data_IF_319663310215
#
_entry.id   IF_319663310215
#
_cell.length_a   1.000
_cell.length_b   1.000
_cell.length_c   1.000
_cell.angle_alpha   90.00
_cell.angle_beta   90.00
_cell.angle_gamma   90.00
#
_symmetry.space_group_name_H-M   'P 1'
#
loop_
_entity.id
_entity.type
_entity.pdbx_description
1 polymer ?
#
# COMPACT_ATOMS: atom_id res chain seq x y z
N UNK A 1 -11.75 23.16 -45.16
CA UNK A 1 -10.95 22.17 -44.24
C UNK A 1 -10.23 21.06 -44.69
N UNK A 2 -10.79 20.77 -45.83
CA UNK A 2 -9.87 19.43 -46.34
C UNK A 2 -8.50 19.94 -47.48
N UNK A 3 -8.26 21.15 -47.38
CA UNK A 3 -7.49 21.34 -48.21
C UNK A 3 -6.06 22.13 -47.16
N UNK A 4 -5.94 22.02 -45.66
CA UNK A 4 -5.86 22.26 -44.83
C UNK A 4 -4.75 20.67 -44.39
N UNK A 5 -6.00 19.89 -44.21
CA UNK A 5 -5.08 18.57 -43.62
C UNK A 5 -4.55 17.89 -44.94
N UNK A 6 -4.55 18.28 -46.31
CA UNK A 6 -3.92 17.27 -47.06
C UNK A 6 -2.59 18.00 -47.16
N UNK A 7 -1.96 19.74 -46.84
CA UNK A 7 -1.35 20.03 -46.74
C UNK A 7 -0.13 20.20 -45.26
N UNK A 8 -1.16 19.81 -44.08
CA UNK A 8 -0.43 20.02 -42.54
C UNK A 8 -0.37 21.41 -42.27
N UNK A 9 -0.86 22.99 -42.84
CA UNK A 9 -1.01 23.77 -42.09
C UNK A 9 -1.93 24.43 -43.11
N UNK A 10 -2.37 25.59 -41.92
CA UNK A 10 -3.35 26.38 -42.86
C UNK A 10 -3.13 28.11 -42.46
N UNK A 11 -3.10 29.00 -43.17
CA UNK A 11 -2.91 29.91 -43.24
C UNK A 11 -3.61 31.12 -42.09
N UNK A 12 -3.98 31.78 -41.32
CA UNK A 12 -4.80 33.06 -40.70
C UNK A 12 -5.81 33.82 -41.89
N UNK A 13 -5.26 34.14 -42.94
CA UNK A 13 -5.82 34.86 -43.78
C UNK A 13 -6.62 33.62 -44.83
N UNK A 14 -6.29 32.11 -45.04
CA UNK A 14 -7.25 31.07 -45.82
C UNK A 14 -8.64 30.96 -44.51
N UNK A 15 -7.50 31.19 -43.17
CA UNK A 15 -9.03 30.85 -42.33
C UNK A 15 -10.15 31.72 -41.97
N UNK A 16 -9.73 33.03 -42.55
CA UNK A 16 -10.81 34.29 -42.37
C UNK A 16 -11.23 34.01 -43.74
N UNK A 17 -11.05 33.62 -44.96
CA UNK A 17 -11.77 33.68 -45.83
C UNK A 17 -12.32 32.81 -46.16
N UNK A 18 -12.31 31.06 -45.59
CA UNK A 18 -13.03 30.01 -45.33
C UNK A 18 -14.04 30.56 -44.23
N UNK A 19 -14.14 31.25 -43.34
CA UNK A 19 -15.38 31.49 -42.46
C UNK A 19 -16.46 32.54 -42.79
N UNK A 20 -16.14 33.34 -43.90
CA UNK A 20 -16.27 34.81 -44.47
C UNK A 20 -16.88 35.67 -43.67
N UNK A 21 -17.17 36.87 -44.28
CA UNK A 21 -17.40 38.13 -43.75
C UNK A 21 -18.14 38.30 -42.89
N UNK A 22 -19.36 37.43 -42.98
CA UNK A 22 -20.48 36.90 -42.02
C UNK A 22 -20.39 36.33 -40.63
N UNK A 23 -19.74 35.91 -40.25
CA UNK A 23 -19.73 34.78 -39.86
C UNK A 23 -17.95 34.54 -38.74
N UNK A 24 -17.71 35.94 -38.64
CA UNK A 24 -16.19 36.36 -38.34
C UNK A 24 -16.77 36.72 -36.03
N UNK A 25 -17.91 36.10 -35.58
CA UNK A 25 -18.08 36.29 -34.37
C UNK A 25 -16.53 35.55 -33.34
N UNK A 26 -16.33 35.76 -32.14
CA UNK A 26 -15.39 35.16 -31.50
C UNK A 26 -15.51 33.48 -31.39
N UNK A 27 -16.90 33.16 -31.38
CA UNK A 27 -17.11 32.16 -30.88
C UNK A 27 -16.94 31.08 -31.96
N UNK A 28 -16.97 31.55 -33.20
CA UNK A 28 -17.16 30.71 -34.41
C UNK A 28 -15.80 30.68 -34.66
N UNK A 29 -14.73 31.39 -34.41
CA UNK A 29 -13.50 32.14 -34.62
C UNK A 29 -12.44 30.87 -33.45
N UNK A 30 -13.12 30.34 -32.33
CA UNK A 30 -12.88 29.82 -31.07
C UNK A 30 -12.65 28.23 -31.81
N UNK A 31 -14.51 27.99 -32.11
CA UNK A 31 -14.84 26.61 -32.76
C UNK A 31 -13.38 26.22 -33.41
N UNK A 32 -13.52 27.43 -34.73
CA UNK A 32 -12.84 26.74 -35.81
C UNK A 32 -10.95 26.38 -35.62
N UNK A 33 -10.54 27.01 -34.13
CA UNK A 33 -9.43 26.91 -33.90
C UNK A 33 -9.43 25.27 -32.95
N UNK A 34 -10.50 24.92 -32.58
CA UNK A 34 -10.47 23.85 -31.17
C UNK A 34 -10.39 22.71 -32.65
N UNK A 35 -10.92 22.94 -33.88
CA UNK A 35 -11.29 22.03 -35.42
C UNK A 35 -9.86 21.27 -35.83
N UNK A 36 -8.70 22.79 -35.63
CA UNK A 36 -7.82 22.81 -36.20
C UNK A 36 -6.85 22.06 -35.64
N UNK A 37 -6.65 22.24 -34.04
CA UNK A 37 -6.28 21.24 -33.06
C UNK A 37 -6.63 19.78 -33.20
N UNK A 38 -7.60 19.73 -33.06
CA UNK A 38 -8.09 17.91 -33.13
C UNK A 38 -7.66 17.38 -34.31
N UNK A 39 -7.33 18.16 -35.22
CA UNK A 39 -6.70 17.74 -36.82
C UNK A 39 -5.33 17.61 -36.78
N UNK A 40 -4.70 18.43 -36.05
CA UNK A 40 -3.18 18.39 -36.08
C UNK A 40 -2.51 19.14 -36.90
N UNK A 41 -3.84 20.16 -37.25
CA UNK A 41 -2.94 21.49 -38.84
C UNK A 41 -2.20 22.17 -37.78
N UNK A 42 -0.81 22.76 -38.10
CA UNK A 42 -0.65 23.75 -37.99
C UNK A 42 -1.05 25.10 -38.35
N UNK A 43 -1.21 26.15 -38.00
CA UNK A 43 -1.52 27.27 -37.85
C UNK A 43 -0.16 28.69 -38.45
N UNK A 44 0.15 29.09 -39.55
CA UNK A 44 0.52 30.08 -39.57
C UNK A 44 0.35 31.15 -39.95
N UNK A 45 1.49 32.26 -39.77
CA UNK A 45 0.84 33.45 -40.44
C UNK A 45 0.85 33.49 -42.26
N UNK A 46 2.56 32.94 -42.45
CA UNK A 46 2.56 33.16 -44.12
C UNK A 46 3.04 31.79 -44.31
N UNK A 47 3.32 31.04 -45.67
CA UNK A 47 3.40 30.16 -45.78
C UNK A 47 4.94 29.48 -46.27
N UNK A 48 6.07 30.62 -46.11
CA UNK A 48 7.00 31.32 -45.40
C UNK A 48 7.46 30.45 -43.96
N UNK A 49 6.56 30.58 -42.98
CA UNK A 49 7.21 30.09 -41.94
C UNK A 49 6.83 28.58 -41.21
N UNK A 50 5.67 28.33 -42.11
CA UNK A 50 5.39 26.90 -42.29
C UNK A 50 6.50 26.20 -42.38
N UNK A 51 7.60 26.34 -43.36
CA UNK A 51 9.02 26.11 -44.82
C UNK A 51 9.77 25.96 -43.28
N UNK A 52 10.05 27.00 -42.77
CA UNK A 52 10.81 27.40 -41.57
C UNK A 52 11.21 26.44 -40.31
N UNK A 53 9.85 26.51 -39.45
CA UNK A 53 9.01 25.48 -38.71
C UNK A 53 9.28 23.75 -38.70
N UNK A 54 8.97 23.52 -40.04
CA UNK A 54 9.49 22.19 -40.44
C UNK A 54 11.06 21.64 -40.80
N UNK A 55 11.60 23.01 -41.10
CA UNK A 55 13.09 22.60 -41.21
C UNK A 55 13.87 22.31 -39.90
N UNK A 56 12.80 23.65 -38.56
CA UNK A 56 13.55 23.09 -37.08
C UNK A 56 12.93 22.06 -36.43
N UNK A 57 11.68 21.22 -37.07
CA UNK A 57 11.69 20.49 -36.27
C UNK A 57 12.47 18.92 -36.90
N UNK A 58 12.62 19.03 -38.51
CA UNK A 58 13.85 18.52 -38.93
C UNK A 58 15.26 18.32 -38.46
N UNK A 59 15.48 19.57 -37.80
CA UNK A 59 16.91 19.74 -37.37
C UNK A 59 16.59 19.14 -35.98
N UNK A 60 15.95 19.45 -34.81
CA UNK A 60 15.79 19.09 -33.77
C UNK A 60 15.49 17.17 -33.71
N UNK A 61 15.03 16.76 -34.70
CA UNK A 61 14.77 15.26 -35.27
C UNK A 61 15.97 14.80 -35.59
N UNK A 62 17.11 15.71 -36.19
CA UNK A 62 18.47 15.15 -36.55
C UNK A 62 19.57 15.04 -35.85
N UNK A 63 19.34 16.32 -34.63
CA UNK A 63 20.29 16.61 -33.62
C UNK A 63 19.86 15.79 -32.64
N UNK A 64 19.09 14.97 -32.37
CA UNK A 64 18.32 13.77 -31.53
C UNK A 64 19.08 12.77 -32.12
N UNK A 65 18.97 12.60 -33.29
CA UNK A 65 19.95 11.07 -33.68
C UNK A 65 21.42 10.94 -34.14
N UNK A 66 22.43 12.13 -33.96
CA UNK A 66 23.44 11.85 -34.30
C UNK A 66 23.97 12.30 -33.16
N UNK A 67 23.48 12.60 -31.70
CA UNK A 67 24.06 11.90 -30.80
C UNK A 67 24.31 10.41 -30.26
N UNK A 68 25.95 9.91 -31.09
CA UNK A 68 26.74 8.95 -31.40
C UNK A 68 26.15 8.11 -29.95
N UNK A 69 25.54 7.03 -30.38
CA UNK A 69 25.62 5.67 -28.76
C UNK A 69 27.16 5.39 -29.17
N UNK A 70 27.74 6.24 -27.92
CA UNK A 70 28.77 5.85 -27.57
C UNK A 70 28.77 4.96 -26.51
N UNK A 71 28.86 3.84 -26.54
CA UNK A 71 28.89 2.70 -25.22
C UNK A 71 29.87 2.54 -24.37
N UNK A 72 30.30 3.93 -24.27
CA UNK A 72 30.61 4.00 -22.89
C UNK A 72 29.89 4.51 -21.53
N UNK A 73 29.65 3.34 -20.77
CA UNK A 73 28.57 3.01 -20.18
C UNK A 73 28.54 4.65 -18.55
N UNK A 74 30.04 5.45 -18.26
CA UNK A 74 29.49 6.52 -17.65
C UNK A 74 29.00 7.86 -18.64
N UNK A 75 29.05 7.68 -19.90
CA UNK A 75 28.27 8.53 -20.13
C UNK A 75 26.66 8.67 -20.21
N UNK A 76 26.43 7.30 -20.79
CA UNK A 76 24.89 6.70 -20.58
C UNK A 76 24.46 7.39 -19.24
N UNK A 77 25.18 6.85 -18.04
CA UNK A 77 25.15 6.87 -16.91
C UNK A 77 25.00 8.67 -16.07
N UNK A 78 25.79 9.35 -16.64
CA UNK A 78 25.70 11.18 -16.70
C UNK A 78 24.68 11.35 -17.54
N UNK A 79 23.76 10.69 -18.62
CA UNK A 79 23.07 11.02 -19.28
C UNK A 79 21.79 10.92 -18.66
N UNK A 80 21.35 9.84 -18.12
CA UNK A 80 20.37 9.27 -17.33
C UNK A 80 20.41 10.15 -15.90
N UNK A 81 21.63 10.54 -15.19
CA UNK A 81 21.65 10.93 -14.00
C UNK A 81 20.98 12.72 -14.08
N UNK A 82 21.66 13.42 -15.23
CA UNK A 82 21.57 14.77 -16.01
C UNK A 82 19.89 14.52 -16.53
N UNK A 83 19.07 13.84 -16.53
CA UNK A 83 17.72 13.91 -16.65
C UNK A 83 16.82 13.84 -15.53
N UNK A 84 17.28 13.47 -13.99
CA UNK A 84 16.60 13.30 -13.10
C UNK A 84 16.18 14.97 -12.35
N UNK A 85 15.76 15.53 -12.33
CA UNK A 85 16.18 16.51 -10.87
C UNK A 85 16.25 16.20 -9.22
N UNK A 86 17.13 16.38 -8.89
CA UNK A 86 17.32 16.55 -7.43
C UNK A 86 16.05 16.73 -6.85
N UNK A 87 15.76 15.79 -5.61
CA UNK A 87 14.93 15.54 -5.06
C UNK A 87 15.35 16.84 -3.47
N UNK A 88 13.95 17.76 -3.78
CA UNK A 88 14.18 19.13 -2.90
C UNK A 88 13.84 18.29 -1.27
N UNK A 89 14.68 18.65 -0.02
CA UNK A 89 14.26 18.86 1.00
C UNK A 89 13.07 19.00 1.58
N UNK A 90 12.02 19.51 1.28
CA UNK A 90 10.74 18.93 1.48
C UNK A 90 10.40 18.13 0.66
N UNK A 91 10.04 18.08 -0.71
CA UNK A 91 9.94 16.27 -1.20
C UNK A 91 10.46 15.26 -0.84
N UNK A 92 11.60 15.46 -0.19
CA UNK A 92 12.27 14.23 0.56
C UNK A 92 11.91 13.93 1.79
N UNK A 93 11.28 14.70 2.87
CA UNK A 93 10.26 14.36 3.79
C UNK A 93 8.61 13.83 3.54
N UNK A 94 8.03 14.97 2.32
CA UNK A 94 6.84 14.56 2.06
C UNK A 94 6.68 12.96 1.42
N UNK A 95 7.87 12.70 0.74
CA UNK A 95 7.93 10.74 0.54
C UNK A 95 8.42 10.19 1.54
N UNK A 96 8.86 10.79 2.75
CA UNK A 96 9.22 9.76 3.89
C UNK A 96 8.08 9.84 4.46
N UNK A 97 7.10 10.86 5.10
CA UNK A 97 6.11 10.69 5.46
C UNK A 97 4.85 10.17 4.99
N UNK A 98 5.28 9.94 3.12
CA UNK A 98 4.08 8.95 2.70
C UNK A 98 4.42 7.29 2.58
N UNK A 99 5.54 7.24 2.88
CA UNK A 99 6.34 5.92 3.37
C UNK A 99 5.49 5.58 4.59
N UNK A 100 5.71 5.94 5.63
CA UNK A 100 5.40 5.86 6.93
C UNK A 100 3.81 6.35 7.08
N UNK A 101 2.94 6.40 6.75
CA UNK A 101 2.20 6.33 6.02
C UNK A 101 1.27 5.09 5.57
N UNK A 102 2.46 4.82 4.71
CA UNK A 102 1.80 3.06 4.43
C UNK A 102 2.33 2.24 4.93
N UNK A 103 3.31 2.55 5.64
CA UNK A 103 3.64 1.20 7.15
C UNK A 103 2.60 1.37 7.97
N UNK A 104 1.95 2.52 8.50
CA UNK A 104 1.45 2.89 8.97
C UNK A 104 -0.11 2.11 9.28
N UNK A 105 -0.78 2.04 7.94
CA UNK A 105 -1.85 1.03 7.05
C UNK A 105 -1.46 -0.16 7.51
N UNK A 106 -0.87 -0.27 7.16
CA UNK A 106 -0.34 -2.07 6.81
C UNK A 106 -0.38 -2.24 8.19
N UNK A 107 0.48 -1.72 8.99
CA UNK A 107 0.72 -2.17 11.17
C UNK A 107 -0.94 -2.39 11.27
N UNK A 108 -1.42 -1.45 11.01
CA UNK A 108 -3.00 -1.30 11.76
C UNK A 108 -3.29 -2.39 11.17
N UNK A 109 -3.33 -2.86 9.93
CA UNK A 109 -4.34 -3.86 9.53
C UNK A 109 -4.14 -5.43 9.58
N UNK A 110 -2.13 -5.18 10.00
CA UNK A 110 -1.99 -6.61 10.49
C UNK A 110 -2.13 -6.97 12.20
N UNK A 111 -1.95 -5.43 12.84
CA UNK A 111 -2.56 -5.70 14.38
C UNK A 111 -4.05 -6.39 14.71
N UNK A 112 -5.46 -6.54 13.11
CA UNK A 112 -6.30 -6.64 13.80
C UNK A 112 -5.77 -8.29 12.98
N UNK A 113 -5.27 -9.06 12.58
CA UNK A 113 -5.43 -10.09 11.83
C UNK A 113 -4.96 -11.22 12.79
N UNK A 114 -5.84 -12.66 12.99
CA UNK A 114 -4.91 -13.84 13.61
C UNK A 114 -3.56 -14.06 13.41
N UNK A 115 -3.43 -14.36 12.00
CA UNK A 115 -2.31 -14.58 11.89
C UNK A 115 -1.42 -14.26 12.52
N UNK A 116 -1.01 -12.63 12.32
CA UNK A 116 0.05 -11.84 13.51
C UNK A 116 -0.29 -12.37 14.72
N UNK A 117 -1.34 -12.36 15.13
CA UNK A 117 -1.36 -12.90 16.36
C UNK A 117 -0.73 -14.42 16.96
N UNK A 118 -1.01 -15.09 16.01
CA UNK A 118 -0.26 -16.92 15.89
C UNK A 118 1.40 -16.43 16.15
N UNK A 119 1.46 -15.98 15.40
CA UNK A 119 3.16 -15.35 14.96
C UNK A 119 3.75 -14.69 15.92
N UNK A 120 3.12 -13.73 16.96
CA UNK A 120 3.37 -13.62 18.06
C UNK A 120 3.23 -14.89 19.28
N UNK A 121 2.43 -15.35 19.53
CA UNK A 121 2.36 -16.47 20.21
C UNK A 121 3.69 -17.60 19.90
N UNK A 122 4.11 -17.88 18.65
CA UNK A 122 5.48 -18.17 18.23
C UNK A 122 6.65 -17.66 18.61
N UNK A 123 6.74 -16.68 18.38
CA UNK A 123 7.62 -15.75 19.03
C UNK A 123 7.88 -15.64 20.26
N UNK A 124 7.10 -15.65 20.80
CA UNK A 124 7.00 -15.36 23.07
C UNK A 124 7.78 -16.44 23.77
N UNK A 125 7.00 -18.25 22.54
CA UNK A 125 7.35 -19.02 22.82
C UNK A 125 9.10 -19.44 22.55
N UNK A 126 9.33 -19.31 21.40
CA UNK A 126 10.57 -19.13 20.56
C UNK A 126 11.52 -18.75 21.68
N UNK A 127 11.04 -17.10 21.99
CA UNK A 127 12.10 -16.35 22.47
C UNK A 127 12.37 -16.67 24.54
N UNK A 128 11.51 -17.12 24.58
CA UNK A 128 11.29 -17.98 26.08
C UNK A 128 12.56 -19.24 25.91
N UNK A 129 12.59 -19.60 24.66
CA UNK A 129 13.49 -20.93 24.90
C UNK A 129 14.96 -20.21 24.22
N UNK A 130 15.34 -19.63 24.26
CA UNK A 130 16.49 -18.63 23.42
C UNK A 130 16.59 -19.39 22.25
N UNK A 131 15.56 -19.91 21.57
CA UNK A 131 16.08 -20.08 20.07
C UNK A 131 15.70 -19.21 19.28
N UNK A 132 15.50 -18.02 18.92
CA UNK A 132 15.47 -16.86 18.39
C UNK A 132 16.03 -16.24 19.20
N UNK A 133 16.94 -14.98 18.39
CA UNK A 133 17.35 -13.71 18.89
C UNK A 133 16.47 -12.59 18.36
N UNK A 134 16.99 -11.68 19.36
CA UNK A 134 15.74 -10.64 19.55
C UNK A 134 15.98 -9.73 17.98
N UNK A 135 16.68 -9.83 17.64
CA UNK A 135 17.57 -8.84 16.58
C UNK A 135 16.56 -9.72 15.23
N UNK A 136 16.67 -10.46 15.14
CA UNK A 136 16.28 -11.30 13.80
C UNK A 136 14.24 -10.67 13.74
N UNK A 137 13.57 -9.83 15.22
CA UNK A 137 12.48 -9.97 15.35
C UNK A 137 12.21 -8.15 15.06
N UNK A 138 12.74 -7.66 15.92
CA UNK A 138 12.75 -6.16 15.75
C UNK A 138 14.43 -5.39 15.31
N UNK A 139 14.15 -3.85 15.27
CA UNK A 139 15.08 -3.19 14.89
C UNK A 139 15.80 -2.62 16.17
N UNK A 140 17.19 -3.10 16.00
CA UNK A 140 17.95 -2.67 17.56
C UNK A 140 18.09 -1.31 17.38
N UNK A 141 18.42 -0.98 16.48
CA UNK A 141 19.21 0.45 16.77
C UNK A 141 17.98 1.74 16.26
N UNK A 142 16.90 0.86 15.74
CA UNK A 142 15.92 2.36 15.66
C UNK A 142 15.51 2.03 17.60
N UNK A 143 15.28 1.14 17.90
CA UNK A 143 14.80 0.97 19.78
C UNK A 143 15.60 1.45 20.50
N UNK A 144 17.04 1.53 20.19
CA UNK A 144 17.62 1.88 21.19
C UNK A 144 17.85 3.36 20.98
N UNK A 145 18.10 4.06 20.06
CA UNK A 145 17.55 5.36 19.47
C UNK A 145 16.55 6.15 20.00
N UNK A 146 15.42 5.07 20.34
CA UNK A 146 14.43 5.79 20.88
C UNK A 146 14.62 5.91 22.43
N UNK A 147 14.91 4.88 23.20
CA UNK A 147 15.13 4.78 23.95
C UNK A 147 16.04 5.92 24.88
N UNK A 148 17.64 6.47 24.65
CA UNK A 148 18.06 7.24 24.56
C UNK A 148 17.38 8.71 24.70
N UNK A 149 16.64 9.03 23.70
CA UNK A 149 16.00 9.77 23.78
C UNK A 149 15.11 10.14 24.59
N UNK A 150 14.58 9.27 24.82
CA UNK A 150 13.24 9.41 26.55
C UNK A 150 13.91 9.44 27.63
N UNK A 151 15.29 8.49 27.43
CA UNK A 151 15.89 8.85 28.99
C UNK A 151 16.63 10.54 29.20
N UNK A 152 16.98 10.96 28.28
CA UNK A 152 17.89 12.46 27.65
C UNK A 152 16.58 13.56 27.92
N UNK A 153 15.33 13.25 27.87
CA UNK A 153 14.19 14.13 27.92
C UNK A 153 13.89 14.32 29.38
N UNK A 154 13.74 13.55 30.09
CA UNK A 154 13.78 13.14 31.74
C UNK A 154 14.54 13.49 32.31
N UNK A 155 15.54 13.54 32.13
CA UNK A 155 16.69 14.11 32.85
C UNK A 155 16.78 16.00 32.95
N UNK A 156 16.23 16.72 31.20
CA UNK A 156 16.73 17.96 31.44
C UNK A 156 15.40 18.48 32.12
N UNK A 157 14.21 17.29 32.85
CA UNK A 157 13.14 18.49 33.27
C UNK A 157 13.37 18.33 35.43
N UNK A 158 14.55 17.63 35.58
CA UNK A 158 14.98 17.86 37.03
C UNK A 158 16.20 18.61 37.07
N UNK A 159 17.13 19.34 36.31
CA UNK A 159 17.52 20.09 36.41
C UNK A 159 17.89 21.92 35.91
N UNK A 160 16.69 22.33 36.54
CA UNK A 160 16.11 23.82 36.86
C UNK A 160 16.03 23.94 37.95
N UNK A 161 17.07 23.72 38.66
CA UNK A 161 17.59 24.82 40.24
C UNK A 161 19.24 24.38 40.66
N UNK A 162 20.02 25.40 40.05
CA UNK A 162 20.96 26.06 40.60
C UNK A 162 22.37 26.62 39.94
N UNK A 163 22.59 27.58 39.94
CA UNK A 163 24.11 28.50 39.90
C UNK A 163 25.20 27.92 39.05
N UNK A 164 25.34 28.89 38.20
CA UNK A 164 26.27 30.13 38.06
C UNK A 164 27.75 29.51 38.29
N UNK A 165 28.60 30.01 37.49
CA UNK A 165 30.30 29.55 37.45
C UNK A 165 30.94 28.31 37.65
N UNK A 166 31.74 28.35 36.51
CA UNK A 166 32.93 28.46 36.01
C UNK A 166 33.59 28.71 35.01
N UNK A 167 34.56 29.02 34.53
CA UNK A 167 35.51 29.13 33.47
C UNK A 167 35.62 28.20 32.31
N UNK A 168 35.69 28.51 31.02
CA UNK A 168 36.40 27.81 29.83
C UNK A 168 37.76 27.11 30.45
N UNK A 169 37.45 25.69 29.65
CA UNK A 169 39.23 25.08 29.62
C UNK A 169 38.86 24.61 28.12
N UNK A 170 39.34 24.54 27.09
CA UNK A 170 39.07 23.83 25.80
C UNK A 170 40.28 22.59 26.39
N UNK A 171 39.49 21.45 26.49
CA UNK A 171 40.24 20.34 26.25
C UNK A 171 40.07 19.42 25.10
N UNK A 172 40.83 19.71 23.67
CA UNK A 172 40.47 18.38 22.67
C UNK A 172 40.39 17.23 23.24
N UNK A 173 39.63 16.60 23.72
CA UNK A 173 39.82 15.09 23.89
C UNK A 173 39.17 14.47 22.61
N UNK A 174 40.22 13.64 22.21
CA UNK A 174 40.15 12.78 21.35
C UNK A 174 39.30 11.18 21.50
N UNK A 175 37.82 11.75 21.83
CA UNK A 175 37.24 10.15 22.66
C UNK A 175 36.29 10.30 21.97
N UNK A 176 36.16 10.80 20.60
CA UNK A 176 34.81 9.87 19.85
C UNK A 176 34.61 8.35 19.54
N UNK A 177 35.62 7.40 19.90
CA UNK A 177 35.74 6.38 19.45
C UNK A 177 34.94 5.18 20.63
N UNK A 178 34.78 5.78 21.84
CA UNK A 178 34.00 4.85 22.69
C UNK A 178 32.99 4.33 23.62
N UNK A 179 31.96 4.89 22.50
CA UNK A 179 30.66 4.81 22.98
C UNK A 179 29.94 4.17 21.59
N UNK A 180 30.33 3.30 20.72
CA UNK A 180 29.47 2.60 20.04
C UNK A 180 29.31 1.00 20.85
N UNK A 181 28.29 0.76 21.35
CA UNK A 181 28.24 -0.14 22.32
C UNK A 181 27.77 -1.43 21.46
N UNK A 182 28.62 -3.06 21.18
CA UNK A 182 28.51 -3.78 20.64
C UNK A 182 26.98 -4.07 20.48
N UNK A 183 26.34 -4.46 19.20
CA UNK A 183 25.31 -5.33 18.89
C UNK A 183 24.79 -6.29 20.17
N UNK A 184 25.80 -6.78 20.37
CA UNK A 184 25.42 -7.99 21.84
C UNK A 184 24.71 -7.03 22.76
N UNK A 185 25.38 -6.14 23.14
CA UNK A 185 25.57 -5.30 24.58
C UNK A 185 24.05 -4.83 24.20
N UNK A 186 23.66 -4.10 23.74
CA UNK A 186 22.82 -3.28 23.06
C UNK A 186 21.13 -4.09 23.15
N UNK A 187 21.47 -5.84 22.63
CA UNK A 187 20.60 -6.87 22.36
C UNK A 187 20.16 -7.39 24.21
N UNK A 188 21.41 -7.31 24.73
CA UNK A 188 21.09 -7.72 26.25
C UNK A 188 20.40 -6.67 27.21
N UNK A 189 20.44 -5.46 26.50
CA UNK A 189 19.76 -3.60 27.54
C UNK A 189 17.91 -4.12 26.87
N UNK A 190 18.00 -4.37 25.97
CA UNK A 190 16.93 -4.09 25.18
C UNK A 190 15.71 -5.48 25.44
N UNK A 191 16.67 -6.86 25.44
CA UNK A 191 15.86 -7.90 25.79
C UNK A 191 14.61 -8.32 26.65
N UNK A 192 14.95 -7.30 28.06
CA UNK A 192 13.94 -7.52 29.06
C UNK A 192 12.65 -7.01 28.47
N UNK A 193 12.76 -5.77 28.15
CA UNK A 193 11.73 -4.99 27.92
C UNK A 193 10.96 -5.28 26.88
N UNK A 194 11.47 -5.99 25.41
CA UNK A 194 11.07 -6.53 24.62
C UNK A 194 10.36 -8.00 25.07
N UNK A 195 10.49 -8.74 26.03
CA UNK A 195 9.96 -9.89 26.44
C UNK A 195 8.80 -9.43 27.03
N UNK A 196 8.86 -8.40 27.81
CA UNK A 196 7.81 -8.04 28.79
C UNK A 196 6.52 -7.59 27.59
N UNK A 197 7.25 -6.88 26.81
CA UNK A 197 5.91 -6.07 25.67
C UNK A 197 5.34 -7.04 24.81
N UNK A 198 6.09 -8.03 24.05
CA UNK A 198 5.49 -9.48 23.86
C UNK A 198 4.23 -10.21 24.64
N UNK A 199 5.19 -10.22 25.62
CA UNK A 199 4.23 -11.10 26.88
C UNK A 199 2.65 -10.48 27.38
N UNK A 200 2.64 -8.81 27.04
CA UNK A 200 1.56 -8.36 27.53
C UNK A 200 0.81 -8.18 26.16
N UNK A 201 1.17 -8.24 24.93
CA UNK A 201 1.25 -8.33 23.36
C UNK A 201 0.26 -9.78 23.55
N UNK A 202 0.60 -10.69 24.02
CA UNK A 202 0.07 -11.78 23.66
C UNK A 202 -1.00 -12.26 24.45
N UNK A 203 -1.19 -11.31 25.11
CA UNK A 203 -2.24 -11.62 26.55
C UNK A 203 -3.46 -10.62 26.08
N UNK A 204 -3.26 -9.53 25.38
CA UNK A 204 -4.39 -8.42 24.00
C UNK A 204 -4.55 -9.37 23.12
N UNK A 205 -4.26 -10.22 22.56
CA UNK A 205 -4.19 -10.64 21.48
C UNK A 205 -5.38 -12.28 22.01
N UNK A 206 -4.91 -12.64 22.76
CA UNK A 206 -5.33 -14.01 23.54
C UNK A 206 -7.27 -13.04 23.54
N UNK A 207 -7.68 -12.02 24.27
CA UNK A 207 -8.85 -11.11 24.05
C UNK A 207 -9.14 -11.44 22.77
N UNK A 208 -8.57 -10.34 21.91
CA UNK A 208 -8.45 -10.28 20.71
C UNK A 208 -9.12 -11.82 20.13
N UNK A 209 -8.68 -12.22 20.35
CA UNK A 209 -8.91 -13.70 19.45
C UNK A 209 -10.88 -14.61 19.81
N UNK A 210 -10.66 -14.07 21.15
CA UNK A 210 -12.34 -14.44 21.68
C UNK A 210 -13.13 -13.50 21.19
N UNK A 211 -12.47 -11.99 21.37
CA UNK A 211 -14.09 -11.42 20.19
C UNK A 211 -14.03 -12.02 18.84
N UNK A 212 -13.01 -12.55 18.29
CA UNK A 212 -13.13 -12.89 17.17
C UNK A 212 -14.11 -14.00 16.35
N UNK A 213 -13.44 -14.74 17.42
CA UNK A 213 -14.77 -16.34 17.57
C UNK A 213 -15.88 -15.80 17.50
N UNK A 214 -16.32 -15.13 18.44
CA UNK A 214 -17.58 -14.69 19.15
C UNK A 214 -18.39 -14.06 17.93
N UNK A 215 -17.68 -13.23 17.16
CA UNK A 215 -17.92 -12.54 16.01
C UNK A 215 -18.44 -13.49 14.08
N UNK A 216 -17.39 -14.78 14.86
CA UNK A 216 -17.49 -15.31 13.62
C UNK A 216 -18.66 -16.28 13.82
N UNK A 217 -19.10 -16.72 15.00
CA UNK A 217 -20.02 -17.21 15.30
C UNK A 217 -21.14 -16.52 15.31
N UNK A 218 -21.49 -15.37 15.66
CA UNK A 218 -22.57 -14.63 15.33
C UNK A 218 -23.06 -14.64 13.70
N UNK A 219 -21.68 -13.93 13.30
CA UNK A 219 -22.44 -14.56 11.16
C UNK A 219 -22.50 -15.71 11.11
N UNK A 220 -21.87 -17.20 11.40
CA UNK A 220 -22.42 -17.91 11.24
C UNK A 220 -23.91 -18.73 11.14
N UNK A 221 -24.31 -18.31 12.56
CA UNK A 221 -25.59 -17.94 13.44
C UNK A 221 -26.37 -16.95 12.33
N UNK A 222 -26.14 -16.06 11.56
CA UNK A 222 -26.77 -14.81 11.32
C UNK A 222 -27.42 -13.79 11.86
N UNK A 223 -26.92 -13.86 13.29
CA UNK A 223 -26.87 -12.86 14.18
C UNK A 223 -26.10 -11.89 14.38
N UNK A 224 -26.85 -10.54 14.87
CA UNK A 224 -26.30 -9.47 14.88
C UNK A 224 -24.83 -8.87 16.23
N UNK A 225 -23.98 -8.68 15.98
CA UNK A 225 -23.04 -8.33 16.98
C UNK A 225 -23.02 -7.18 17.58
N UNK A 226 -23.19 -7.38 18.75
CA UNK A 226 -23.37 -5.79 20.21
C UNK A 226 -22.58 -4.96 19.81
N UNK A 227 -23.25 -3.86 19.81
CA UNK A 227 -22.34 -2.66 19.33
C UNK A 227 -21.70 -2.29 20.96
N UNK A 228 -21.91 -2.58 21.94
CA UNK A 228 -20.56 -2.71 23.13
C UNK A 228 -19.83 -3.58 23.21
N UNK A 229 -19.80 -5.07 22.62
CA UNK A 229 -18.69 -5.28 22.32
C UNK A 229 -17.66 -5.07 21.01
N UNK A 230 -18.14 -3.75 19.71
CA UNK A 230 -17.47 -3.36 18.93
C UNK A 230 -16.34 -2.54 19.51
N UNK A 231 -17.00 -1.58 20.66
CA UNK A 231 -16.58 -0.49 20.95
C UNK A 231 -15.29 -1.39 21.78
N UNK A 232 -15.75 -2.14 22.66
CA UNK A 232 -14.38 -2.68 23.47
C UNK A 232 -13.30 -4.00 22.22
N UNK A 233 -13.72 -4.39 21.76
CA UNK A 233 -12.95 -4.66 20.23
C UNK A 233 -12.05 -3.36 19.65
N UNK A 234 -12.54 -2.39 19.25
CA UNK A 234 -11.69 -1.15 18.80
C UNK A 234 -10.67 -0.82 19.62
N UNK A 235 -10.95 -0.93 21.06
CA UNK A 235 -9.81 -0.37 21.99
C UNK A 235 -8.99 -1.43 22.05
N UNK A 236 -9.21 -2.50 22.47
CA UNK A 236 -8.22 -3.62 22.21
C UNK A 236 -7.33 -3.59 20.88
N UNK A 237 -7.56 -3.37 19.81
CA UNK A 237 -6.86 -3.28 18.89
C UNK A 237 -6.21 -2.05 18.87
N UNK A 238 -6.71 -0.58 19.36
CA UNK A 238 -6.11 0.47 19.34
C UNK A 238 -4.53 0.26 20.08
N UNK A 239 -5.10 -0.81 21.46
CA UNK A 239 -3.74 -1.34 22.53
C UNK A 239 -2.70 -1.63 21.94
N UNK A 240 -3.12 -2.90 20.97
CA UNK A 240 -1.99 -3.53 20.61
C UNK A 240 -1.61 -3.08 19.48
N UNK A 241 -2.03 -1.79 18.43
CA UNK A 241 -1.12 -1.28 17.74
C UNK A 241 -0.08 -0.63 18.41
N UNK A 242 -0.65 0.22 19.56
CA UNK A 242 0.07 0.81 20.49
C UNK A 242 1.77 -0.39 20.71
N UNK A 243 1.19 -1.09 20.96
CA UNK A 243 2.36 -2.34 21.18
C UNK A 243 2.98 -2.40 20.43
N UNK A 244 2.57 -2.96 19.06
CA UNK A 244 3.29 -3.21 17.89
C UNK A 244 4.37 -1.93 17.70
N UNK A 245 3.61 -1.12 17.84
CA UNK A 245 4.57 0.38 17.06
C UNK A 245 5.55 0.35 18.20
N UNK A 246 5.61 0.15 19.44
CA UNK A 246 6.76 0.65 20.58
C UNK A 246 7.79 -0.75 20.53
N UNK A 247 7.39 -1.93 19.06
CA UNK A 247 8.40 -3.12 19.36
C UNK A 247 9.41 -2.67 18.05
N UNK A 248 8.87 -1.73 17.15
CA UNK A 248 9.91 -1.61 15.77
C UNK A 248 10.09 -2.58 15.25
N UNK A 249 9.00 -3.78 14.62
CA UNK A 249 9.51 -4.90 14.00
C UNK A 249 10.17 -4.68 12.75
N UNK A 250 11.21 -5.44 12.53
CA UNK A 250 11.90 -5.40 11.21
C UNK A 250 11.41 -5.73 9.97
N UNK A 251 11.81 -4.79 8.91
CA UNK A 251 11.32 -4.99 7.65
C UNK A 251 11.08 -6.15 7.25
N UNK A 252 11.82 -7.07 7.04
CA UNK A 252 12.08 -8.45 6.62
C UNK A 252 10.99 -9.32 7.52
N UNK A 253 10.59 -8.65 8.94
CA UNK A 253 9.51 -9.97 9.51
C UNK A 253 8.34 -9.43 9.49
N UNK A 254 7.85 -8.01 8.71
CA UNK A 254 6.90 -7.15 7.90
C UNK A 254 6.39 -8.13 6.70
N UNK A 255 7.71 -7.92 5.88
CA UNK A 255 7.24 -8.59 4.59
C UNK A 255 6.73 -9.88 4.83
N UNK A 256 7.42 -11.03 6.02
CA UNK A 256 7.70 -12.02 6.01
C UNK A 256 5.70 -12.78 6.44
N UNK A 257 5.18 -11.63 7.37
CA UNK A 257 4.14 -11.64 7.86
C UNK A 257 3.10 -11.43 6.77
N UNK A 258 2.88 -10.28 5.47
CA UNK A 258 2.39 -9.73 4.72
C UNK A 258 2.60 -11.19 3.82
N UNK A 259 3.19 -11.51 3.49
CA UNK A 259 3.63 -12.73 2.10
C UNK A 259 2.53 -14.13 3.20
N UNK A 260 2.54 -14.28 4.37
CA UNK A 260 1.45 -15.21 4.82
C UNK A 260 0.66 -14.77 4.60
N UNK A 261 -0.18 -13.39 4.96
CA UNK A 261 -1.82 -13.28 4.47
C UNK A 261 -1.60 -13.55 3.43
N UNK A 262 -0.61 -13.16 1.68
CA UNK A 262 -0.86 -13.59 0.67
C UNK A 262 -1.01 -14.91 0.10
N UNK A 263 -0.18 -16.02 1.27
CA UNK A 263 -0.59 -17.16 0.97
C UNK A 263 -1.95 -17.95 1.23
N UNK A 264 -2.38 -17.39 2.20
CA UNK A 264 -3.49 -17.93 2.63
C UNK A 264 -5.08 -17.50 1.88
N UNK A 265 -4.63 -15.84 1.28
CA UNK A 265 -5.28 -15.52 0.50
C UNK A 265 -5.36 -16.41 -1.11
N UNK A 266 -4.37 -16.76 -1.41
CA UNK A 266 -4.63 -17.22 -2.56
C UNK A 266 -5.06 -19.33 -2.66
N UNK A 267 -5.00 -19.14 -1.25
CA UNK A 267 -5.72 -20.39 -0.82
C UNK A 267 -7.47 -20.05 -0.84
N UNK A 268 -7.54 -19.23 -0.55
CA UNK A 268 -9.28 -18.96 -0.68
C UNK A 268 -9.47 -18.50 -1.89
N UNK A 269 -9.05 -17.34 -2.66
CA UNK A 269 -8.93 -17.62 -3.85
C UNK A 269 -9.14 -18.50 -4.94
N UNK A 270 -8.47 -19.38 -4.97
CA UNK A 270 -8.24 -20.75 -5.69
C UNK A 270 -9.78 -21.50 -5.60
N UNK A 271 -10.18 -21.72 -4.26
CA UNK A 271 -11.49 -22.17 -3.97
C UNK A 271 -13.06 -21.17 -4.39
N UNK A 272 -12.89 -19.84 -4.45
CA UNK A 272 -13.75 -19.14 -5.01
C UNK A 272 -13.38 -18.81 -6.20
N UNK A 273 -12.61 -19.58 -7.09
CA UNK A 273 -12.07 -19.23 -8.49
C UNK A 273 -12.92 -20.87 -9.02
N UNK A 274 -12.94 -21.93 -7.92
CA UNK A 274 -13.20 -22.79 -8.74
C UNK A 274 -15.05 -22.81 -8.89
N UNK A 275 -15.66 -22.39 -7.78
CA UNK A 275 -17.08 -21.92 -7.30
C UNK A 275 -17.21 -20.88 -8.61
N UNK A 276 -16.76 -19.78 -9.07
CA UNK A 276 -16.77 -19.29 -10.08
C UNK A 276 -17.10 -19.51 -11.68
N UNK A 277 -15.83 -20.67 -11.81
CA UNK A 277 -16.12 -21.24 -12.95
C UNK A 277 -17.10 -22.46 -13.19
N UNK A 278 -17.40 -23.59 -12.00
CA UNK A 278 -18.76 -23.61 -11.83
C UNK A 278 -20.15 -23.43 -12.44
N UNK A 279 -20.15 -21.60 -11.68
CA UNK A 279 -20.95 -20.88 -12.52
C UNK A 279 -21.18 -20.25 -13.98
N UNK A 280 -20.16 -20.23 -14.11
CA UNK A 280 -19.55 -19.75 -15.48
C UNK A 280 -20.55 -21.10 -16.34
N UNK A 281 -19.89 -22.10 -16.17
CA UNK A 281 -20.24 -23.41 -16.58
C UNK A 281 -21.90 -23.56 -17.07
N UNK A 282 -22.77 -23.29 -15.93
CA UNK A 282 -24.07 -23.26 -15.98
C UNK A 282 -24.61 -21.69 -16.80
N UNK A 283 -23.91 -20.90 -17.25
CA UNK A 283 -24.63 -20.08 -17.90
C UNK A 283 -24.58 -18.86 -16.90
N UNK A 284 -24.33 -18.62 -15.47
CA UNK A 284 -24.39 -17.83 -15.02
C UNK A 284 -23.59 -16.47 -15.04
N UNK A 285 -23.70 -15.30 -15.32
CA UNK A 285 -22.82 -14.24 -15.71
C UNK A 285 -22.06 -13.71 -14.50
N UNK A 286 -21.20 -13.81 -14.57
CA UNK A 286 -19.77 -13.61 -13.35
C UNK A 286 -19.99 -12.15 -12.72
N UNK A 287 -20.71 -10.80 -13.18
CA UNK A 287 -20.73 -9.77 -12.87
C UNK A 287 -22.45 -10.36 -11.08
N UNK A 288 -23.33 -11.08 -11.80
CA UNK A 288 -24.36 -11.30 -10.92
C UNK A 288 -23.90 -12.03 -9.86
N UNK A 289 -23.04 -13.26 -10.55
CA UNK A 289 -22.88 -14.10 -9.42
C UNK A 289 -21.50 -13.20 -8.18
N UNK A 290 -20.33 -12.50 -8.59
CA UNK A 290 -20.10 -11.30 -7.76
C UNK A 290 -20.77 -10.67 -6.52
N UNK A 291 -21.74 -10.18 -7.33
CA UNK A 291 -23.43 -9.15 -6.40
C UNK A 291 -23.56 -10.20 -5.56
N UNK A 292 -23.80 -11.33 -6.01
CA UNK A 292 -24.40 -12.34 -4.85
C UNK A 292 -23.77 -12.88 -4.00
N UNK A 293 -22.35 -13.11 -4.05
CA UNK A 293 -21.48 -13.78 -3.70
C UNK A 293 -20.78 -13.04 -2.10
N UNK A 294 -20.60 -11.41 -2.93
CA UNK A 294 -19.45 -11.16 -2.22
C UNK A 294 -20.52 -10.76 -0.74
N UNK A 295 -20.03 -10.74 0.40
CA UNK A 295 -20.23 -10.82 1.33
C UNK A 295 -21.19 -12.08 2.25
N UNK A 296 -21.72 -13.41 1.36
CA UNK A 296 -22.56 -13.91 1.51
C UNK A 296 -21.90 -15.47 1.79
N UNK A 297 -20.49 -15.26 1.37
CA UNK A 297 -19.66 -16.74 1.37
C UNK A 297 -19.68 -17.12 2.34
N UNK A 298 -20.34 -17.24 3.70
CA UNK A 298 -20.50 -17.86 4.75
C UNK A 298 -22.01 -18.10 5.25
N UNK A 299 -22.91 -17.67 4.70
CA UNK A 299 -24.32 -17.66 5.34
C UNK A 299 -24.99 -18.41 5.20
N UNK A 300 -25.76 -19.31 6.00
CA UNK A 300 -26.01 -20.24 6.27
C UNK A 300 -27.86 -19.87 5.39
N UNK A 301 -28.09 -19.20 4.99
CA UNK A 301 -29.48 -18.78 4.47
C UNK A 301 -28.89 -18.70 2.78
N UNK A 302 -27.97 -19.14 2.52
CA UNK A 302 -27.55 -18.77 1.14
C UNK A 302 -28.60 -19.51 -0.10
N UNK A 303 -29.51 -20.51 0.34
CA UNK A 303 -30.21 -21.62 0.16
C UNK A 303 -30.90 -20.78 -0.44
N UNK A 304 -31.77 -19.92 0.39
CA UNK A 304 -32.96 -18.63 0.16
C UNK A 304 -32.82 -17.76 -0.90
N UNK A 305 -31.65 -17.40 -1.14
CA UNK A 305 -31.40 -16.16 -2.49
C UNK A 305 -30.86 -17.17 -3.97
N UNK A 306 -30.62 -18.49 -3.71
CA UNK A 306 -30.41 -19.26 -4.54
C UNK A 306 -31.56 -19.92 -5.41
N UNK A 307 -32.52 -20.28 -4.64
CA UNK A 307 -34.22 -20.42 -4.88
C UNK A 307 -34.89 -18.92 -6.18
N UNK A 308 -34.32 -17.87 -5.72
CA UNK A 308 -35.30 -16.53 -6.43
C UNK A 308 -35.00 -17.04 -8.27
N UNK A 309 -34.06 -17.29 -8.34
CA UNK A 309 -34.03 -17.44 -10.20
C UNK A 309 -33.78 -19.18 -10.44
N UNK A 310 -34.59 -19.34 -11.18
CA UNK A 310 -34.53 -20.52 -12.22
C UNK A 310 -33.09 -21.07 -12.74
N UNK A 311 -32.70 -20.19 -13.08
CA UNK A 311 -30.93 -20.51 -13.40
C UNK A 311 -29.79 -20.65 -12.18
N UNK A 312 -30.22 -20.47 -11.09
CA UNK A 312 -29.29 -20.17 -10.27
C UNK A 312 -30.23 -21.82 -9.59
N UNK A 313 -31.20 -21.80 -9.47
CA UNK A 313 -31.94 -23.53 -8.85
C UNK A 313 -31.28 -24.40 -9.73
N UNK A 314 -31.47 -24.42 -10.37
CA UNK A 314 -30.56 -25.56 -11.56
C UNK A 314 -29.19 -25.44 -11.76
N UNK A 315 -28.34 -24.52 -11.46
CA UNK A 315 -26.94 -24.80 -11.08
C UNK A 315 -26.57 -25.20 -9.80
N UNK A 316 -27.78 -25.43 -8.62
CA UNK A 316 -27.31 -25.65 -7.49
C UNK A 316 -28.29 -26.86 -7.04
N UNK A 317 -28.78 -27.32 -7.65
CA UNK A 317 -29.42 -29.17 -8.08
C UNK A 317 -28.34 -29.62 -8.45
N UNK A 318 -27.76 -29.36 -9.53
CA UNK A 318 -26.85 -29.60 -10.66
C UNK A 318 -25.31 -30.25 -9.49
N UNK A 319 -25.05 -29.25 -8.80
CA UNK A 319 -23.65 -28.90 -8.32
C UNK A 319 -23.62 -29.34 -7.23
N UNK A 320 -24.85 -29.91 -6.40
CA UNK A 320 -25.07 -29.23 -4.72
C UNK A 320 -23.75 -29.68 -4.08
N UNK A 321 -23.23 -30.98 -4.25
CA UNK A 321 -21.85 -31.91 -3.29
C UNK A 321 -20.73 -31.09 -3.24
N UNK A 322 -20.70 -30.50 -4.93
CA UNK A 322 -19.13 -29.26 -4.99
C UNK A 322 -19.47 -28.25 -4.64
N UNK A 323 -20.62 -27.85 -4.68
CA UNK A 323 -21.07 -26.29 -3.89
C UNK A 323 -21.05 -26.52 -2.19
N UNK A 324 -21.50 -27.71 -1.63
CA UNK A 324 -20.99 -27.89 -0.26
C UNK A 324 -19.79 -28.31 -0.08
N UNK A 325 -19.00 -28.82 -0.40
CA UNK A 325 -17.45 -28.85 -0.71
C UNK A 325 -16.96 -27.99 0.10
N UNK A 326 -16.94 -27.04 -1.43
CA UNK A 326 -16.21 -25.73 -1.50
C UNK A 326 -16.67 -24.83 -0.48
N UNK A 327 -18.08 -24.35 0.18
CA UNK A 327 -18.71 -23.95 0.93
C UNK A 327 -18.35 -24.47 2.77
N UNK A 328 -18.11 -26.02 2.55
CA UNK A 328 -17.51 -26.58 4.12
C UNK A 328 -15.71 -26.35 4.11
N UNK A 329 -15.01 -26.21 3.05
CA UNK A 329 -13.63 -26.04 2.85
C UNK A 329 -13.49 -24.77 3.24
N UNK A 330 -14.00 -23.88 3.07
CA UNK A 330 -14.05 -22.34 3.70
C UNK A 330 -14.62 -21.76 4.98
N UNK A 331 -15.41 -22.28 5.25
CA UNK A 331 -16.35 -22.38 6.47
C UNK A 331 -14.54 -23.08 7.53
N UNK A 332 -14.32 -24.07 6.85
CA UNK A 332 -12.80 -24.92 7.56
C UNK A 332 -11.61 -23.84 7.87
N UNK A 333 -11.56 -23.34 6.41
CA UNK A 333 -10.61 -22.06 6.68
C UNK A 333 -10.76 -20.98 7.44
N UNK A 334 -12.01 -20.38 7.56
CA UNK A 334 -12.73 -19.49 8.38
C UNK A 334 -12.41 -19.79 9.88
N UNK A 335 -12.72 -21.03 10.28
CA UNK A 335 -12.65 -21.62 11.53
C UNK A 335 -10.82 -21.73 12.04
N UNK A 336 -10.48 -22.06 11.13
CA UNK A 336 -8.79 -22.12 11.41
C UNK A 336 -8.14 -20.27 11.70
N UNK A 337 -8.69 -19.68 10.55
CA UNK A 337 -7.57 -18.27 10.60
C UNK A 337 -8.99 -17.67 11.86
N UNK A 338 -9.94 -18.03 12.26
CA UNK A 338 -10.73 -17.28 13.76
C UNK A 338 -11.40 -15.81 13.02
N UNK A 339 -11.61 -15.45 11.80
CA UNK A 339 -12.53 -14.80 11.02
C UNK A 339 -13.07 -15.17 10.33
N UNK A 340 -14.24 -14.22 9.45
CA UNK A 340 -14.74 -14.73 8.44
C UNK A 340 -13.92 -14.02 6.94
N UNK A 341 -14.00 -14.83 5.91
CA UNK A 341 -13.54 -14.89 4.57
C UNK A 341 -13.39 -13.08 4.27
N UNK A 342 -15.25 -12.81 4.68
CA UNK A 342 -15.23 -11.24 4.34
C UNK A 342 -14.25 -10.06 4.85
N UNK A 343 -14.08 -10.08 6.60
CA UNK A 343 -13.52 -9.61 7.16
C UNK A 343 -11.97 -9.79 6.95
N UNK A 344 -11.44 -10.93 6.42
CA UNK A 344 -9.84 -11.33 6.11
C UNK A 344 -9.75 -10.56 4.91
N UNK A 345 -10.78 -10.35 3.86
CA UNK A 345 -10.33 -9.95 2.61
C UNK A 345 -10.39 -8.22 2.84
N UNK A 346 -11.14 -7.68 3.61
CA UNK A 346 -11.31 -6.19 3.72
C UNK A 346 -9.75 -6.08 4.43
N UNK A 347 -9.13 -6.79 5.63
CA UNK A 347 -7.67 -6.45 6.10
C UNK A 347 -6.97 -6.86 5.11
N UNK A 348 -6.71 -7.75 4.05
CA UNK A 348 -6.15 -8.15 3.11
C UNK A 348 -5.87 -6.75 1.97
N UNK A 349 -6.96 -6.24 1.86
CA UNK A 349 -6.99 -5.10 1.05
C UNK A 349 -6.33 -4.26 1.62
N UNK A 350 -6.77 -3.86 2.60
CA UNK A 350 -6.09 -2.23 3.50
C UNK A 350 -4.55 -3.16 3.75
N UNK A 351 -3.97 -4.06 3.69
CA UNK A 351 -2.55 -4.54 3.84
C UNK A 351 -1.84 -4.12 2.35
N UNK A 352 -2.54 -4.35 1.37
CA UNK A 352 -2.22 -4.58 -0.67
C UNK A 352 -2.16 -3.29 -0.38
N UNK A 353 -2.94 -2.16 0.16
CA UNK A 353 -3.30 -0.85 -0.12
C UNK A 353 -1.73 0.17 0.16
N UNK A 354 -1.08 0.02 1.75
CA UNK A 354 -0.59 0.19 2.64
C UNK A 354 1.06 0.01 2.10
N UNK A 355 1.31 -1.86 1.75
CA UNK A 355 2.05 -1.67 0.70
C UNK A 355 2.52 -1.43 -0.36
N UNK A 356 1.53 -1.11 -1.42
CA UNK A 356 1.24 -0.43 -2.74
C UNK A 356 1.79 0.95 -2.42
N UNK A 357 1.14 1.47 -1.26
CA UNK A 357 1.55 3.11 -1.37
C UNK A 357 2.88 3.06 -0.55
N UNK A 358 3.39 2.50 0.12
CA UNK A 358 5.01 2.31 0.49
C UNK A 358 5.94 2.04 -0.46
N UNK A 359 5.30 1.04 -1.24
CA UNK A 359 6.40 0.38 -2.47
C UNK A 359 6.48 1.94 -3.50
N UNK A 360 5.49 2.62 -3.58
CA UNK A 360 5.20 3.35 -4.60
C UNK A 360 6.30 4.68 -4.15
N UNK A 361 6.13 5.17 -2.89
CA UNK A 361 6.85 6.30 -2.19
C UNK A 361 8.58 5.89 -2.24
N UNK A 362 8.76 5.14 -2.06
CA UNK A 362 10.15 3.89 -1.89
C UNK A 362 10.98 4.29 -3.57
N UNK A 363 9.72 3.67 -4.62
CA UNK A 363 10.73 3.87 -5.88
C UNK A 363 10.65 5.67 -6.51
N UNK A 364 9.32 6.15 -5.80
CA UNK A 364 10.00 7.78 -5.90
C UNK A 364 11.07 8.17 -5.46
N UNK A 365 11.54 7.71 -4.44
CA UNK A 365 12.86 8.46 -3.58
C UNK A 365 14.14 7.96 -4.14
N UNK A 366 14.26 7.00 -4.97
CA UNK A 366 15.38 6.29 -5.49
C UNK A 366 15.24 6.71 -6.76
N UNK A 367 14.42 6.62 -7.87
CA UNK A 367 14.40 7.35 -8.98
C UNK A 367 14.72 9.10 -9.14
#
# INVERSE_FOLDING_TARGET
>A
MGRGTHRGFITHEELNKSLGKRNLSQDNLAQAFIHILDEKITLVEKKSDYKVLKKREGQNKEEGKSLEKSDDPIRMYLREMGGVELLSREGEIAIAKRIEAGKDVMLNALSQSPITAQQFFEWDEKLQKDEILVREIIDIDTNYMEDENSSSQSNKQKSDDKNENTEKTETVNDDEDEFNPTLAAMETEIKPKVLKTINDLTKTYTKLIKYQKEKLQCVLNSEVFSNSKDKNYKKIVDQILVYIKSLQLSPSVLEELVQKHHNENKKIISLEGNLLRLAIDHKINRNEFLKFYVGNEINPNLKTFLDTNPTWKQFFQKNREEFKNIRDRLVETSHRLGISVTDFKKLLSRIQKGEKESRIAKKEMVE
#
